data_IF_009978638219
#
_entry.id   IF_009978638219
#
_cell.length_a   1.000
_cell.length_b   1.000
_cell.length_c   1.000
_cell.angle_alpha   90.00
_cell.angle_beta   90.00
_cell.angle_gamma   90.00
#
_symmetry.space_group_name_H-M   'P 1'
#
loop_
_entity.id
_entity.type
_entity.pdbx_description
1 polymer ?
#
# COMPACT_ATOMS: atom_id res chain seq x y z
N UNK A 1 -5.48 16.09 -18.43
CA UNK A 1 -3.95 14.94 -18.58
C UNK A 1 -3.65 14.38 -20.33
N UNK A 2 -2.87 14.54 -20.86
CA UNK A 2 -2.62 13.96 -21.94
C UNK A 2 -2.62 12.50 -22.20
N UNK A 3 -2.87 11.64 -23.20
CA UNK A 3 -2.89 10.64 -23.70
C UNK A 3 -2.08 9.78 -23.46
N UNK A 4 -0.83 9.92 -23.47
CA UNK A 4 0.13 8.74 -22.47
C UNK A 4 0.06 9.06 -21.45
N UNK A 5 0.09 10.12 -20.55
CA UNK A 5 -0.35 10.16 -18.75
C UNK A 5 -1.44 9.52 -18.85
N UNK A 6 -3.25 9.20 -18.73
CA UNK A 6 -3.97 8.54 -18.84
C UNK A 6 -3.46 6.69 -19.58
N UNK A 7 -2.85 7.11 -20.26
CA UNK A 7 -2.77 5.29 -20.25
C UNK A 7 -1.70 4.88 -19.32
N UNK A 8 -0.61 5.63 -18.49
CA UNK A 8 0.15 5.46 -17.90
C UNK A 8 -0.95 4.87 -16.31
N UNK A 9 -2.10 5.69 -16.07
CA UNK A 9 -2.68 5.61 -14.91
C UNK A 9 -3.20 4.29 -15.09
N UNK A 10 -4.07 4.21 -16.12
CA UNK A 10 -4.45 2.89 -16.64
C UNK A 10 -4.29 1.56 -16.32
N UNK A 11 -2.75 1.91 -16.66
CA UNK A 11 -1.70 0.26 -16.81
C UNK A 11 -1.55 0.17 -15.24
N UNK A 12 -1.16 1.31 -14.75
CA UNK A 12 -0.63 1.65 -12.97
C UNK A 12 -2.07 0.47 -12.45
N UNK A 13 -2.88 0.68 -12.75
CA UNK A 13 -4.28 0.69 -11.84
C UNK A 13 -4.66 -0.86 -12.04
N UNK A 14 -4.28 -0.74 -13.69
CA UNK A 14 -4.39 -2.77 -13.89
C UNK A 14 -3.35 -3.55 -13.15
N UNK A 15 -2.46 -3.07 -13.27
CA UNK A 15 -1.32 -4.19 -12.87
C UNK A 15 -1.49 -3.98 -11.42
N UNK A 16 -2.04 -2.96 -10.72
CA UNK A 16 -1.85 -2.83 -9.20
C UNK A 16 -3.17 -4.23 -9.20
N UNK A 17 -4.24 -3.65 -9.47
CA UNK A 17 -5.47 -4.71 -9.26
C UNK A 17 -5.22 -6.40 -9.53
N UNK A 18 -4.00 -6.41 -10.30
CA UNK A 18 -4.11 -8.20 -10.96
C UNK A 18 -3.04 -8.57 -9.92
N UNK A 19 -2.18 -7.63 -9.22
CA UNK A 19 -0.93 -8.00 -7.99
C UNK A 19 -1.78 -8.12 -6.52
N UNK A 20 -3.08 -7.48 -6.55
CA UNK A 20 -4.08 -7.26 -5.65
C UNK A 20 -4.72 -9.00 -5.72
N UNK A 21 -5.68 -8.79 -6.46
CA UNK A 21 -6.32 -10.46 -7.04
C UNK A 21 -4.63 -11.28 -6.37
N UNK A 22 -3.94 -11.73 -7.35
CA UNK A 22 -2.57 -12.36 -6.96
C UNK A 22 -2.21 -12.74 -5.54
N UNK A 23 -2.26 -11.20 -4.92
CA UNK A 23 -1.58 -11.20 -3.61
C UNK A 23 -2.81 -12.10 -2.56
N UNK A 24 -3.80 -11.67 -2.85
CA UNK A 24 -5.51 -12.65 -2.05
C UNK A 24 -4.75 -14.28 -2.02
N UNK A 25 -4.57 -14.37 -3.73
CA UNK A 25 -4.58 -15.85 -3.66
C UNK A 25 -3.39 -16.86 -2.88
N UNK A 26 -2.21 -15.74 -3.10
CA UNK A 26 -0.55 -15.96 -2.42
C UNK A 26 -0.83 -16.16 -0.83
N UNK A 27 -1.75 -15.13 -0.65
CA UNK A 27 -2.05 -14.77 1.46
C UNK A 27 -2.87 -15.67 1.53
N UNK A 28 -3.71 -16.05 0.54
CA UNK A 28 -5.14 -17.04 1.29
C UNK A 28 -4.79 -17.96 1.38
N UNK A 29 -4.37 -18.96 -0.16
CA UNK A 29 -4.73 -20.13 -0.23
C UNK A 29 -3.71 -20.95 -0.01
N UNK A 30 -2.12 -19.66 -0.41
CA UNK A 30 -0.79 -20.53 -0.65
C UNK A 30 -0.65 -20.19 0.65
N UNK A 31 -0.96 -19.39 1.86
CA UNK A 31 -0.92 -19.11 3.15
C UNK A 31 0.78 -18.09 3.26
N UNK A 32 1.06 -17.72 1.98
CA UNK A 32 2.26 -17.25 1.46
C UNK A 32 2.38 -15.62 1.76
N UNK A 33 2.10 -15.16 2.92
CA UNK A 33 2.08 -13.69 2.69
C UNK A 33 3.19 -12.83 3.29
N UNK A 34 4.05 -13.43 3.45
CA UNK A 34 5.78 -13.23 3.47
C UNK A 34 6.60 -13.93 2.21
N UNK A 35 5.97 -14.28 1.43
CA UNK A 35 6.83 -14.59 0.18
C UNK A 35 7.17 -13.06 -0.64
N UNK A 36 8.50 -13.19 -0.61
CA UNK A 36 9.24 -11.82 -1.18
C UNK A 36 8.69 -11.69 -2.51
N UNK A 37 8.70 -10.00 -2.88
CA UNK A 37 8.11 -9.97 -4.18
C UNK A 37 8.96 -8.70 -4.77
N UNK A 38 10.27 -8.82 -5.10
CA UNK A 38 11.31 -8.03 -5.61
C UNK A 38 11.22 -6.93 -6.64
N UNK A 39 10.05 -7.61 -7.68
CA UNK A 39 9.98 -6.88 -9.20
C UNK A 39 8.80 -5.85 -8.68
N UNK A 40 8.20 -5.74 -7.62
CA UNK A 40 6.57 -5.08 -7.26
C UNK A 40 7.18 -3.92 -5.94
N UNK A 41 8.34 -3.38 -6.19
CA UNK A 41 9.28 -2.83 -5.43
C UNK A 41 8.33 -0.63 -5.82
N UNK A 42 8.29 -0.74 -7.33
CA UNK A 42 7.54 0.36 -7.86
C UNK A 42 6.74 0.76 -7.05
N UNK A 43 5.75 -0.55 -6.46
CA UNK A 43 4.49 -0.52 -6.00
C UNK A 43 4.44 -0.38 -3.99
N UNK A 44 5.79 -0.39 -4.14
CA UNK A 44 6.07 -0.17 -1.97
C UNK A 44 5.81 -1.65 -2.03
N UNK A 45 5.57 -3.00 -2.84
CA UNK A 45 5.54 -4.49 -1.98
C UNK A 45 6.42 -5.13 -1.73
N UNK A 46 7.06 -5.62 -1.08
CA UNK A 46 8.08 -5.89 -0.76
C UNK A 46 7.53 -7.75 -0.48
N UNK A 47 6.08 -8.28 -0.11
CA UNK A 47 5.92 -9.41 0.09
C UNK A 47 4.44 -9.34 -0.81
N UNK A 48 4.35 -10.50 -0.59
CA UNK A 48 2.30 -10.64 -0.65
C UNK A 48 1.47 -10.21 -0.28
N UNK A 49 1.73 -10.09 1.16
CA UNK A 49 1.20 -9.51 1.99
C UNK A 49 0.64 -8.05 1.41
N UNK A 50 1.84 -7.71 1.31
CA UNK A 50 1.44 -6.14 0.92
C UNK A 50 0.89 -6.05 -0.52
N UNK A 51 0.93 -6.80 -1.57
CA UNK A 51 0.38 -6.44 -2.73
C UNK A 51 -1.60 -6.56 -2.27
N UNK A 52 -1.59 -7.14 -1.77
CA UNK A 52 -3.49 -6.85 -1.24
C UNK A 52 -3.68 -5.71 -1.29
N UNK A 53 -3.14 -5.23 -0.15
CA UNK A 53 -3.45 -3.39 0.22
C UNK A 53 -2.92 -2.82 -0.20
N UNK A 54 -1.36 -2.62 -1.11
CA UNK A 54 -1.25 -1.70 -2.13
C UNK A 54 -1.56 -1.88 -3.11
N UNK A 55 -1.88 -2.97 -4.02
CA UNK A 55 -2.28 -3.33 -4.56
C UNK A 55 -3.71 -2.71 -4.85
N UNK A 56 -4.86 -2.70 -4.14
CA UNK A 56 -6.21 -2.06 -4.12
C UNK A 56 -5.85 -0.79 -3.66
N UNK A 57 -4.78 0.03 -2.83
CA UNK A 57 -4.60 1.16 -2.68
C UNK A 57 -4.07 1.93 -3.83
N UNK A 58 -3.58 1.66 -4.35
CA UNK A 58 -3.08 2.18 -6.49
C UNK A 58 -4.08 1.76 -7.44
N UNK A 59 -4.89 0.80 -7.11
CA UNK A 59 -6.04 1.11 -8.12
C UNK A 59 -7.24 1.91 -7.97
N UNK A 60 -7.25 2.13 -6.36
CA UNK A 60 -8.10 3.20 -5.94
C UNK A 60 -7.31 4.63 -6.76
N UNK A 61 -6.25 4.61 -6.45
CA UNK A 61 -5.59 6.28 -6.39
C UNK A 61 -5.30 6.40 -8.34
N UNK A 62 -5.25 5.31 -8.68
CA UNK A 62 -5.44 5.72 -10.23
C UNK A 62 -6.95 5.71 -11.02
N UNK A 63 -7.80 5.44 -10.38
CA UNK A 63 -9.30 5.93 -10.38
C UNK A 63 -9.63 7.05 -9.78
N UNK A 64 -9.13 7.51 -8.55
CA UNK A 64 -9.28 8.92 -8.64
C UNK A 64 -8.71 10.27 -9.18
N UNK A 65 -7.87 9.40 -10.03
CA UNK A 65 -6.42 10.32 -10.39
C UNK A 65 -7.32 10.29 -11.83
N UNK A 66 -7.68 9.14 -12.62
CA UNK A 66 -8.54 9.54 -13.87
C UNK A 66 -9.61 10.14 -13.73
N UNK A 67 -10.59 10.08 -12.85
CA UNK A 67 -11.59 11.53 -12.20
C UNK A 67 -11.45 12.94 -12.02
N UNK A 68 -10.40 12.67 -11.07
CA UNK A 68 -9.93 14.12 -11.15
C UNK A 68 -9.76 14.92 -12.45
N UNK A 69 -8.60 13.69 -13.55
CA UNK A 69 -8.27 13.89 -14.60
C UNK A 69 -7.03 15.19 -14.29
N UNK A 70 -5.84 14.93 -13.17
CA UNK A 70 -4.96 15.61 -12.72
C UNK A 70 -3.83 14.59 -12.54
N UNK A 71 -3.16 14.77 -13.58
CA UNK A 71 -1.41 14.36 -13.36
C UNK A 71 -0.45 14.42 -12.18
N UNK A 72 -0.42 15.49 -12.05
CA UNK A 72 -0.21 16.20 -10.61
C UNK A 72 -0.51 15.70 -9.27
N UNK A 73 -1.58 15.77 -9.30
CA UNK A 73 -2.35 14.92 -8.45
C UNK A 73 -1.81 13.21 -8.10
N UNK A 74 -1.61 12.42 -8.96
CA UNK A 74 -1.12 11.27 -9.12
C UNK A 74 0.32 11.03 -8.59
N UNK A 75 1.10 12.16 -8.81
CA UNK A 75 2.46 12.26 -9.07
C UNK A 75 2.49 12.74 -7.00
N UNK A 76 1.96 13.66 -6.84
CA UNK A 76 1.77 13.82 -5.46
C UNK A 76 1.75 13.10 -5.03
N UNK A 77 0.42 11.83 -4.95
CA UNK A 77 0.29 11.07 -4.22
C UNK A 77 1.62 9.97 -3.86
N UNK A 78 1.95 9.85 -5.30
CA UNK A 78 3.54 8.90 -5.84
C UNK A 78 4.34 9.35 -4.43
N UNK A 79 4.74 10.47 -4.48
CA UNK A 79 5.49 11.11 -3.68
C UNK A 79 5.05 11.06 -2.54
N UNK A 80 4.26 11.49 -1.91
CA UNK A 80 3.32 11.33 -0.17
C UNK A 80 3.91 9.80 -0.06
N UNK A 81 3.21 8.61 -0.87
CA UNK A 81 3.09 7.05 -0.51
C UNK A 81 4.43 7.27 -0.54
N UNK A 82 6.00 7.41 -1.09
CA UNK A 82 7.25 6.65 -1.07
C UNK A 82 7.70 7.41 0.62
N UNK A 83 7.19 8.82 0.42
CA UNK A 83 7.67 9.22 1.98
C UNK A 83 7.29 8.94 3.06
N UNK A 84 6.33 8.59 3.13
CA UNK A 84 5.30 7.66 4.21
C UNK A 84 6.21 6.21 4.36
N UNK A 85 5.69 5.39 3.23
CA UNK A 85 6.17 4.36 3.15
C UNK A 85 7.87 3.94 3.56
N UNK A 86 8.93 4.94 2.91
CA UNK A 86 10.20 4.99 3.90
C UNK A 86 10.42 5.24 4.84
N UNK A 87 9.89 6.05 5.46
CA UNK A 87 9.97 6.52 7.25
C UNK A 87 9.33 5.06 7.63
N UNK A 88 8.25 4.93 7.51
CA UNK A 88 7.36 3.73 8.19
C UNK A 88 8.07 2.44 7.86
N UNK A 89 9.01 2.14 7.06
CA UNK A 89 10.49 1.19 6.88
C UNK A 89 11.08 1.54 7.51
N UNK A 90 11.52 2.65 8.02
CA UNK A 90 13.37 2.93 8.51
C UNK A 90 12.74 2.66 10.03
N UNK A 91 11.56 3.15 10.76
CA UNK A 91 10.96 3.50 11.65
C UNK A 91 10.96 1.37 12.20
N UNK A 92 10.23 0.72 11.42
CA UNK A 92 9.82 -1.00 11.34
C UNK A 92 11.60 -1.29 11.62
N UNK A 93 12.48 -1.56 10.83
CA UNK A 93 13.62 -1.90 10.69
C UNK A 93 14.79 -1.89 12.52
N UNK A 94 14.32 -0.41 12.03
CA UNK A 94 15.10 0.13 14.20
C UNK A 94 14.31 -0.46 15.02
N UNK A 95 13.22 -0.60 15.17
CA UNK A 95 12.29 -1.07 15.80
C UNK A 95 12.41 -2.71 16.23
N UNK A 96 12.53 -3.40 14.89
CA UNK A 96 12.94 -5.10 14.59
C UNK A 96 14.64 -5.24 15.44
N UNK A 97 15.11 -4.35 14.96
CA UNK A 97 16.62 -4.19 15.91
C UNK A 97 16.87 -4.05 16.75
N UNK A 98 16.02 -3.51 17.78
CA UNK A 98 16.51 -3.02 19.26
C UNK A 98 15.66 -2.95 20.24
N UNK A 99 13.78 -3.46 19.74
CA UNK A 99 13.11 -3.58 20.67
C UNK A 99 12.42 -5.34 20.74
N UNK A 100 12.64 -5.15 22.05
CA UNK A 100 11.64 -6.64 22.31
C UNK A 100 10.13 -6.73 21.73
N UNK A 101 10.18 -8.31 21.15
CA UNK A 101 9.11 -8.26 20.33
C UNK A 101 7.60 -9.05 21.25
N UNK A 102 7.25 -7.94 21.77
CA UNK A 102 5.65 -8.09 22.35
C UNK A 102 4.71 -7.59 21.94
N UNK A 103 4.01 -8.68 21.37
CA UNK A 103 2.64 -7.95 20.16
C UNK A 103 1.55 -9.29 20.70
N UNK A 104 0.31 -8.83 20.28
CA UNK A 104 -0.89 -8.96 20.60
C UNK A 104 -0.98 -9.97 19.93
N UNK A 105 -1.74 -11.07 20.17
CA UNK A 105 -1.88 -12.55 19.97
C UNK A 105 -2.92 -12.39 18.35
N UNK A 106 -2.22 -12.80 16.65
CA UNK A 106 -3.14 -12.47 15.85
C UNK A 106 -4.28 -12.96 15.53
N UNK A 107 -4.81 -13.70 16.38
CA UNK A 107 -6.65 -14.18 16.22
C UNK A 107 -6.84 -13.24 16.86
N UNK A 108 -6.98 -12.45 17.19
CA UNK A 108 -7.49 -10.90 17.75
C UNK A 108 -7.94 -10.06 16.70
N UNK A 109 -7.34 -10.21 15.61
CA UNK A 109 -7.45 -8.91 14.54
C UNK A 109 -8.16 -9.42 13.49
N UNK A 110 -9.18 -8.85 13.00
CA UNK A 110 -10.12 -9.17 12.33
C UNK A 110 -9.76 -9.32 10.97
N UNK A 111 -8.72 -9.32 10.24
CA UNK A 111 -7.81 -9.69 9.25
C UNK A 111 -7.18 -11.09 9.29
N UNK A 112 -7.23 -11.78 10.32
CA UNK A 112 -6.60 -12.65 10.75
C UNK A 112 -7.60 -13.96 9.82
N UNK A 113 -8.61 -13.66 9.46
CA UNK A 113 -9.24 -14.61 8.81
C UNK A 113 -9.10 -15.02 7.20
N UNK A 114 -8.36 -14.15 6.66
CA UNK A 114 -7.66 -13.99 5.86
C UNK A 114 -6.00 -13.70 5.48
N UNK A 115 -5.29 -13.46 6.45
CA UNK A 115 -3.82 -13.47 7.15
C UNK A 115 -3.35 -14.55 8.32
N UNK A 116 -3.06 -15.70 8.39
CA UNK A 116 -3.81 -16.69 9.25
C UNK A 116 -2.42 -17.29 9.63
N UNK A 117 -1.48 -15.79 10.14
CA UNK A 117 -0.21 -15.83 10.80
C UNK A 117 0.33 -14.41 11.42
N UNK A 118 1.77 -13.88 11.64
CA UNK A 118 2.23 -12.84 12.36
C UNK A 118 2.02 -11.85 11.18
N UNK A 119 1.27 -12.01 9.81
CA UNK A 119 1.66 -11.54 8.72
C UNK A 119 0.41 -10.19 9.05
N UNK A 120 -0.86 -10.58 9.74
CA UNK A 120 -1.93 -9.42 10.20
C UNK A 120 -1.04 -8.39 10.80
N UNK A 121 0.15 -8.16 11.59
CA UNK A 121 0.10 -7.05 12.15
C UNK A 121 0.94 -6.16 11.27
N UNK A 122 2.07 -6.78 10.07
CA UNK A 122 2.10 -5.64 8.81
C UNK A 122 1.28 -5.26 8.30
N UNK A 123 -0.25 -6.25 7.73
CA UNK A 123 -1.56 -5.51 7.10
C UNK A 123 -1.41 -4.52 7.75
N UNK A 124 -1.83 -4.53 8.98
CA UNK A 124 -2.55 -3.20 9.73
C UNK A 124 -1.80 -1.75 9.76
N UNK A 125 -0.16 -2.28 10.12
CA UNK A 125 0.86 -1.25 9.70
C UNK A 125 0.61 -0.48 8.22
N UNK A 126 0.53 -0.80 7.26
CA UNK A 126 0.33 -0.42 5.59
C UNK A 126 -1.01 -0.46 5.44
N UNK A 127 -1.94 -0.69 6.26
CA UNK A 127 -3.21 0.03 6.09
C UNK A 127 -3.35 1.32 6.69
N UNK A 128 -2.56 1.62 7.59
CA UNK A 128 -2.58 2.67 7.98
C UNK A 128 -1.44 3.31 7.84
N UNK A 129 -0.04 3.28 7.10
CA UNK A 129 0.26 4.07 6.00
C UNK A 129 -0.41 4.32 4.96
N UNK A 130 -1.48 3.57 4.05
CA UNK A 130 -2.48 3.95 3.29
C UNK A 130 -3.60 5.36 3.62
N UNK A 131 -3.57 5.16 4.92
CA UNK A 131 -4.79 6.20 5.54
C UNK A 131 -3.79 7.28 5.59
N UNK A 132 -2.51 7.55 6.18
CA UNK A 132 -1.76 8.47 6.49
C UNK A 132 -1.29 9.45 5.15
N UNK A 133 -1.14 8.78 4.31
CA UNK A 133 -0.94 9.23 2.29
C UNK A 133 -2.13 10.02 2.47
N UNK A 134 -3.40 9.36 2.44
CA UNK A 134 -4.81 9.72 2.15
C UNK A 134 -4.87 11.18 3.25
N UNK A 135 -4.55 11.27 4.38
CA UNK A 135 -4.86 12.18 5.17
C UNK A 135 -3.96 13.49 4.73
N UNK A 136 -2.66 13.04 4.64
CA UNK A 136 -1.61 13.88 4.08
C UNK A 136 -1.97 14.71 2.86
N UNK A 137 -2.38 13.78 1.55
CA UNK A 137 -2.71 14.55 0.56
C UNK A 137 -4.03 15.25 0.68
N UNK A 138 -5.08 15.12 0.84
CA UNK A 138 -6.09 15.87 1.71
C UNK A 138 -5.78 17.12 2.45
N UNK A 139 -4.79 16.85 3.18
CA UNK A 139 -4.45 18.20 4.19
C UNK A 139 -3.58 19.28 2.93
N UNK A 140 -2.92 18.74 2.06
CA UNK A 140 -2.38 19.87 1.34
C UNK A 140 -3.49 20.41 0.27
N UNK A 141 -4.35 19.41 -0.14
CA UNK A 141 -5.42 19.92 -0.65
C UNK A 141 -6.22 20.72 0.13
N UNK A 142 -6.78 20.82 1.02
CA UNK A 142 -7.51 21.24 1.96
C UNK A 142 -6.98 22.83 2.36
N UNK A 143 -5.44 22.82 2.97
CA UNK A 143 -4.48 23.87 2.72
C UNK A 143 -4.43 25.21 1.89
N UNK A 144 -4.34 24.22 -0.10
CA UNK A 144 -4.49 25.15 -0.98
C UNK A 144 -5.75 25.50 -1.12
N UNK A 145 -6.98 25.16 -0.43
CA UNK A 145 -8.25 25.92 -0.28
C UNK A 145 -8.40 27.09 0.35
N UNK A 146 -7.99 27.01 1.25
CA UNK A 146 -7.93 28.08 3.00
C UNK A 146 -7.39 29.17 2.14
#
# INVERSE_FOLDING_TARGET
MSDWQVNVVIVWGTVSLLFCIKGILESKDKRSAFGITPYLLPLGIFVWGDAVIFGLFWFVVSLMTLIVNDWIFFLLIISIFWVVRSVGETVYWINQQFSIINRNPPEKFWFHKYFHNDSVWFIHQIIWQCVTVVSLVTTIYLAKAW
#
